data_IF_624443436168
#
_entry.id   IF_624443436168
#
_cell.length_a   1.000
_cell.length_b   1.000
_cell.length_c   1.000
_cell.angle_alpha   90.00
_cell.angle_beta   90.00
_cell.angle_gamma   90.00
#
_symmetry.space_group_name_H-M   'P 1'
#
loop_
_entity.id
_entity.type
_entity.pdbx_description
1 polymer ?
#
# COMPACT_ATOMS: atom_id res chain seq x y z
N UNK A 1 -7.48 11.32 -1.10
CA UNK A 1 -6.74 10.98 -2.08
C UNK A 1 -6.65 10.26 -3.37
N UNK A 2 -6.96 10.34 -4.54
CA UNK A 2 -7.70 8.91 -5.22
C UNK A 2 -6.17 8.65 -6.15
N UNK A 3 -5.87 6.94 -5.74
CA UNK A 3 -5.09 6.07 -6.36
C UNK A 3 -5.47 5.27 -7.06
N UNK A 4 -5.11 4.47 -8.45
CA UNK A 4 -4.79 3.41 -9.23
C UNK A 4 -3.99 2.67 -9.30
N UNK A 5 -3.79 1.85 -9.00
CA UNK A 5 -2.55 0.51 -9.40
C UNK A 5 -2.80 0.12 -10.51
N UNK A 6 -2.19 0.07 -11.71
CA UNK A 6 -1.81 -0.33 -12.88
C UNK A 6 -0.54 -1.55 -13.24
N UNK A 7 -0.49 -2.80 -13.67
CA UNK A 7 0.37 -4.06 -14.06
C UNK A 7 0.41 -3.94 -15.30
N UNK A 8 1.78 -3.77 -15.80
CA UNK A 8 1.71 -4.28 -17.37
C UNK A 8 3.16 -5.26 -17.23
N UNK A 9 2.52 -6.56 -17.62
CA UNK A 9 3.92 -7.47 -17.57
C UNK A 9 4.65 -7.23 -15.81
N UNK A 10 5.85 -7.35 -15.91
CA UNK A 10 6.76 -6.85 -14.56
C UNK A 10 7.01 -5.40 -14.92
N UNK A 11 6.06 -4.10 -15.47
CA UNK A 11 6.01 -3.27 -15.05
C UNK A 11 5.20 -2.42 -13.88
N UNK A 12 5.23 -1.53 -13.23
CA UNK A 12 3.87 -1.24 -12.86
C UNK A 12 3.80 0.43 -12.54
N UNK A 13 2.68 1.05 -12.42
CA UNK A 13 2.64 2.36 -12.22
C UNK A 13 1.42 2.65 -10.82
N UNK A 14 1.56 3.98 -10.56
CA UNK A 14 0.53 4.21 -10.06
C UNK A 14 -0.03 5.32 -10.44
N UNK A 15 -1.25 5.74 -10.88
CA UNK A 15 -1.90 6.85 -10.74
C UNK A 15 -2.65 7.62 -9.51
N UNK A 16 -2.45 8.90 -9.52
CA UNK A 16 -2.43 9.88 -8.14
C UNK A 16 -3.25 10.72 -8.51
N UNK A 17 -4.49 10.89 -7.57
CA UNK A 17 -4.83 12.14 -7.85
C UNK A 17 -5.32 13.22 -6.45
N UNK A 18 -4.89 14.32 -6.61
CA UNK A 18 -4.63 15.16 -5.08
C UNK A 18 -5.40 16.65 -5.96
N UNK A 19 -5.42 17.63 -4.87
CA UNK A 19 -5.59 19.03 -5.02
C UNK A 19 -5.06 19.85 -5.57
N UNK A 20 -3.81 18.87 -6.27
CA UNK A 20 -2.52 19.17 -7.27
C UNK A 20 -2.81 18.49 -8.28
N UNK A 21 -3.88 18.06 -8.26
CA UNK A 21 -3.84 17.33 -10.17
C UNK A 21 -3.44 15.43 -9.58
N UNK A 22 -3.30 15.46 -11.31
CA UNK A 22 -2.91 14.25 -11.42
C UNK A 22 -1.70 13.65 -11.61
N UNK A 23 -1.30 13.09 -11.34
CA UNK A 23 0.31 12.24 -11.68
C UNK A 23 0.70 11.31 -11.66
N UNK A 24 1.50 10.79 -12.48
CA UNK A 24 1.58 9.20 -12.09
C UNK A 24 2.88 9.04 -12.14
N UNK A 25 3.13 7.95 -11.20
CA UNK A 25 4.04 7.60 -10.50
C UNK A 25 4.82 5.76 -11.11
N UNK A 26 5.99 6.05 -11.31
CA UNK A 26 6.48 4.46 -11.71
C UNK A 26 6.62 3.18 -10.69
N UNK A 27 7.78 2.85 -10.53
CA UNK A 27 7.61 1.41 -9.76
C UNK A 27 8.26 1.73 -8.95
N UNK A 28 9.35 2.55 -8.67
CA UNK A 28 9.81 3.28 -7.38
C UNK A 28 8.84 4.71 -6.71
N UNK A 29 7.95 4.78 -6.85
CA UNK A 29 7.30 6.18 -6.58
C UNK A 29 7.95 7.24 -7.50
N UNK A 30 8.57 7.19 -8.39
CA UNK A 30 9.19 8.19 -9.16
C UNK A 30 8.27 8.65 -9.86
N UNK A 31 7.49 10.15 -10.03
CA UNK A 31 6.94 10.96 -10.79
C UNK A 31 7.30 10.90 -12.03
N UNK A 32 7.03 10.08 -13.19
CA UNK A 32 7.28 9.66 -14.30
C UNK A 32 6.29 10.85 -15.25
N UNK A 33 4.51 11.30 -14.70
CA UNK A 33 4.23 12.16 -15.34
C UNK A 33 3.10 13.03 -14.32
N UNK A 34 3.12 14.48 -14.57
CA UNK A 34 2.37 14.88 -13.94
C UNK A 34 1.36 15.94 -14.56
N UNK A 35 0.16 16.15 -14.03
CA UNK A 35 -0.88 17.11 -14.36
C UNK A 35 -1.48 17.91 -13.48
N UNK A 36 -1.42 19.31 -13.70
CA UNK A 36 -2.18 20.31 -12.53
C UNK A 36 -3.51 20.59 -12.50
N UNK A 37 -4.03 19.68 -13.01
CA UNK A 37 -6.00 19.19 -13.22
C UNK A 37 -6.11 17.33 -13.19
N UNK A 38 -7.23 17.42 -12.47
CA UNK A 38 -7.87 16.01 -12.63
C UNK A 38 -8.18 15.53 -13.85
N UNK A 39 -6.98 14.22 -14.49
CA UNK A 39 -7.11 13.58 -15.42
C UNK A 39 -7.34 12.53 -15.21
N UNK A 40 -7.51 11.92 -14.11
CA UNK A 40 -7.67 10.80 -13.10
C UNK A 40 -8.01 9.45 -14.31
N UNK A 41 -9.79 9.61 -14.68
CA UNK A 41 -9.62 8.73 -15.86
C UNK A 41 -9.16 8.48 -17.27
N UNK A 42 -8.76 9.90 -17.82
CA UNK A 42 -8.14 9.92 -18.74
C UNK A 42 -6.67 9.15 -18.98
N UNK A 43 -5.90 9.28 -17.62
CA UNK A 43 -4.83 8.45 -17.58
C UNK A 43 -5.47 6.87 -17.49
N UNK A 44 -6.28 6.63 -16.46
CA UNK A 44 -6.76 5.39 -16.13
C UNK A 44 -6.98 4.48 -17.59
N UNK A 45 -8.10 5.03 -18.58
CA UNK A 45 -8.20 4.92 -20.12
C UNK A 45 -7.15 4.82 -20.83
N UNK A 46 -6.38 5.49 -21.00
CA UNK A 46 -5.08 5.61 -21.65
C UNK A 46 -4.24 4.74 -21.33
N UNK A 47 -4.10 4.03 -20.22
CA UNK A 47 -2.88 3.23 -20.12
C UNK A 47 -3.85 1.58 -20.44
N UNK A 48 -4.88 1.66 -19.90
CA UNK A 48 -6.09 0.31 -20.50
C UNK A 48 -6.13 -0.12 -21.71
N UNK A 49 -5.82 1.26 -22.71
CA UNK A 49 -5.58 0.91 -24.21
C UNK A 49 -4.25 1.10 -24.58
N UNK A 50 -3.17 0.72 -23.47
CA UNK A 50 -1.89 0.79 -24.04
C UNK A 50 -1.36 -0.91 -23.41
N UNK A 51 -2.55 -1.52 -22.58
CA UNK A 51 -2.53 -3.10 -23.00
C UNK A 51 -2.42 -2.85 -20.95
N UNK A 52 -2.49 -2.12 -20.31
CA UNK A 52 -2.28 -1.71 -18.83
C UNK A 52 -3.51 -2.86 -18.47
N UNK A 53 -3.46 -3.25 -16.90
CA UNK A 53 -4.80 -3.78 -16.02
C UNK A 53 -4.45 -3.29 -14.67
N UNK A 54 -5.55 -2.77 -14.56
CA UNK A 54 -6.19 -1.83 -13.24
C UNK A 54 -5.77 -3.31 -12.09
N UNK A 55 -5.39 -3.26 -11.61
CA UNK A 55 -4.89 -4.26 -10.24
C UNK A 55 -5.53 -4.16 -8.75
N UNK A 56 -5.90 -2.47 -8.80
CA UNK A 56 -6.39 -1.92 -7.56
C UNK A 56 -6.82 -0.55 -7.79
N UNK A 57 -7.81 0.30 -7.39
CA UNK A 57 -8.65 1.25 -7.34
C UNK A 57 -9.38 1.83 -5.61
N UNK A 58 -8.64 2.89 -5.88
CA UNK A 58 -9.58 3.15 -4.42
C UNK A 58 -8.93 4.70 -3.80
N UNK A 59 -9.97 5.47 -2.85
CA UNK A 59 -9.83 6.63 -2.02
C UNK A 59 -8.92 5.88 -1.40
N UNK A 60 -7.21 6.94 -1.54
CA UNK A 60 -6.18 6.52 0.12
C UNK A 60 -6.31 7.50 0.68
N UNK A 61 -6.56 7.81 2.30
CA UNK A 61 -5.75 8.23 3.06
C UNK A 61 -5.02 8.67 3.10
N UNK A 62 -3.96 9.87 3.16
CA UNK A 62 -2.58 9.65 3.16
C UNK A 62 -2.18 9.32 4.43
N UNK A 63 -1.44 7.97 4.31
CA UNK A 63 -1.15 7.35 5.32
C UNK A 63 -0.55 8.40 6.46
N UNK A 64 -0.78 8.37 8.10
CA UNK A 64 -0.19 8.81 8.03
C UNK A 64 1.01 7.92 8.98
N UNK A 65 2.41 8.50 8.76
CA UNK A 65 3.48 7.68 8.57
C UNK A 65 3.64 6.76 9.71
N UNK A 66 3.01 5.71 10.28
CA UNK A 66 2.98 5.12 11.18
C UNK A 66 2.26 4.12 11.32
N UNK A 67 1.98 3.03 10.35
CA UNK A 67 1.62 1.86 10.51
C UNK A 67 2.27 0.28 10.34
N UNK A 68 3.52 0.22 11.15
CA UNK A 68 4.01 -0.88 10.42
C UNK A 68 3.25 -2.29 10.12
N UNK A 69 3.33 -2.94 8.88
CA UNK A 69 2.51 -4.89 8.41
C UNK A 69 3.39 -5.13 9.97
N UNK A 70 2.68 -4.90 10.78
CA UNK A 70 2.68 -6.64 12.13
C UNK A 70 1.62 -7.70 11.25
N UNK A 71 2.86 -8.79 11.19
CA UNK A 71 1.69 -9.64 10.75
C UNK A 71 1.40 -11.01 11.87
N UNK A 72 -0.12 -11.17 11.85
CA UNK A 72 -0.55 -11.68 12.68
C UNK A 72 0.30 -12.32 13.93
N UNK A 73 0.62 -12.03 14.72
CA UNK A 73 1.41 -12.69 16.02
C UNK A 73 0.90 -13.77 16.17
N UNK A 74 1.45 -14.96 16.05
CA UNK A 74 0.88 -16.19 15.91
C UNK A 74 1.31 -16.81 17.11
N UNK A 75 -0.45 -16.56 18.28
CA UNK A 75 -0.66 -16.79 19.43
C UNK A 75 -0.46 -18.37 19.88
N UNK A 76 1.03 -19.12 19.56
CA UNK A 76 1.50 -20.16 19.79
C UNK A 76 2.22 -19.82 21.01
N UNK A 77 1.09 -19.46 22.56
CA UNK A 77 1.38 -20.14 23.60
C UNK A 77 1.30 -21.60 24.26
N UNK A 78 1.55 -22.62 23.88
CA UNK A 78 1.28 -23.84 24.43
C UNK A 78 1.80 -23.74 25.41
N UNK A 79 1.20 -23.98 26.65
CA UNK A 79 1.34 -25.13 28.06
C UNK A 79 2.97 -25.65 27.91
N UNK A 80 3.27 -25.04 29.34
CA UNK A 80 4.63 -25.42 29.76
C UNK A 80 5.01 -25.32 31.20
N UNK A 81 4.45 -26.04 31.60
CA UNK A 81 4.28 -26.51 33.28
C UNK A 81 5.46 -27.11 33.73
N UNK A 82 6.26 -26.21 33.98
CA UNK A 82 7.81 -26.58 34.96
C UNK A 82 8.13 -25.54 36.50
N UNK A 83 7.12 -26.20 37.57
CA UNK A 83 8.22 -26.85 38.18
C UNK A 83 8.94 -26.42 39.93
N UNK A 84 7.79 -25.84 40.64
CA UNK A 84 8.79 -26.23 42.10
C UNK A 84 9.81 -25.61 42.36
N UNK A 85 9.64 -24.96 43.25
CA UNK A 85 10.79 -25.57 45.09
C UNK A 85 10.83 -23.85 45.85
N UNK A 86 10.88 -24.10 46.92
CA UNK A 86 11.19 -23.54 48.03
C UNK A 86 11.54 -22.01 48.38
N UNK A 87 11.13 -21.55 48.88
CA UNK A 87 11.89 -19.82 49.66
C UNK A 87 11.19 -19.45 50.62
N UNK A 88 11.65 -19.70 52.00
CA UNK A 88 11.52 -19.61 53.38
C UNK A 88 11.80 -17.24 53.74
N UNK A 89 11.50 -17.07 54.80
CA UNK A 89 11.61 -16.03 55.34
C UNK A 89 11.15 -14.75 55.12
N UNK A 90 10.54 -14.15 55.99
CA UNK A 90 10.47 -13.57 57.49
C UNK A 90 9.28 -13.48 58.17
#
# INVERSE_FOLDING_TARGET
>A
MRQTLLNSGDRRITIQTSEQGTQVLGSADEVIGGYGTDRHEEMVEKYRSEGWTVSADGDVRPAEAGAATTPPDRDDGGDGVQELDLGISS
#
